data_IF_687502836588
#
_entry.id   IF_687502836588
#
_cell.length_a   1.000
_cell.length_b   1.000
_cell.length_c   1.000
_cell.angle_alpha   90.00
_cell.angle_beta   90.00
_cell.angle_gamma   90.00
#
_symmetry.space_group_name_H-M   'P 1'
#
loop_
_entity.id
_entity.type
_entity.pdbx_description
1 polymer ?
#
# COMPACT_ATOMS: atom_id res chain seq x y z
N UNK A 1 -9.49 0.24 21.54
CA UNK A 1 -10.06 -0.64 20.38
C UNK A 1 -9.13 -1.71 19.96
N UNK A 2 -10.55 -2.95 20.31
CA UNK A 2 -9.72 -4.70 20.20
C UNK A 2 -8.96 -4.38 19.06
N UNK A 3 -7.97 -5.27 19.57
CA UNK A 3 -7.11 -5.88 18.10
C UNK A 3 -8.44 -7.00 17.23
N UNK A 4 -8.14 -7.24 16.07
CA UNK A 4 -8.25 -8.06 15.35
C UNK A 4 -8.54 -9.46 16.04
N UNK A 5 -7.78 -9.52 16.59
CA UNK A 5 -6.91 -11.26 17.06
C UNK A 5 -7.92 -11.20 18.52
N UNK A 6 -8.14 -10.14 19.30
CA UNK A 6 -8.89 -10.33 20.43
C UNK A 6 -10.53 -10.37 19.59
N UNK A 7 -10.63 -9.75 18.71
CA UNK A 7 -12.03 -10.27 18.09
C UNK A 7 -12.28 -11.33 17.51
N UNK A 8 -11.36 -12.22 16.98
CA UNK A 8 -11.18 -13.34 16.04
C UNK A 8 -11.44 -14.68 17.55
N UNK A 9 -10.51 -14.58 18.35
CA UNK A 9 -10.51 -14.83 18.92
C UNK A 9 -11.30 -15.31 20.03
N UNK A 10 -12.45 -14.72 20.20
CA UNK A 10 -13.85 -14.57 20.63
C UNK A 10 -14.99 -15.60 19.60
N UNK A 11 -14.69 -15.35 18.48
CA UNK A 11 -15.21 -16.27 17.57
C UNK A 11 -14.75 -17.45 17.22
N UNK A 12 -13.46 -17.69 17.24
CA UNK A 12 -12.60 -18.96 17.10
C UNK A 12 -13.09 -20.25 18.57
N UNK A 13 -13.44 -19.48 19.39
CA UNK A 13 -13.75 -20.03 20.89
C UNK A 13 -15.55 -20.43 20.45
N UNK A 14 -16.34 -19.72 19.99
CA UNK A 14 -17.78 -20.15 19.92
C UNK A 14 -17.63 -21.18 18.72
N UNK A 15 -16.73 -21.22 17.93
CA UNK A 15 -16.66 -21.76 16.72
C UNK A 15 -16.01 -23.27 16.45
N UNK A 16 -15.77 -23.91 17.82
CA UNK A 16 -14.65 -24.79 17.67
C UNK A 16 -14.74 -25.81 16.53
N UNK A 17 -15.49 -25.98 15.06
CA UNK A 17 -15.38 -26.42 14.06
C UNK A 17 -14.82 -26.34 12.71
N UNK A 18 -14.02 -25.40 12.70
CA UNK A 18 -13.72 -25.47 10.94
C UNK A 18 -11.65 -25.18 11.52
N UNK A 19 -11.17 -26.14 10.89
CA UNK A 19 -9.59 -26.81 11.01
C UNK A 19 -8.90 -25.67 10.22
N UNK A 20 -9.61 -24.70 9.04
CA UNK A 20 -8.46 -23.77 8.37
C UNK A 20 -8.28 -22.11 8.63
N UNK A 21 -8.85 -22.24 10.26
CA UNK A 21 -9.13 -20.50 10.83
C UNK A 21 -7.43 -19.89 10.67
N UNK A 22 -6.59 -20.80 10.67
CA UNK A 22 -5.14 -20.04 10.81
C UNK A 22 -5.05 -19.45 9.87
N UNK A 23 -4.88 -20.26 9.03
CA UNK A 23 -4.27 -20.11 7.98
C UNK A 23 -5.10 -18.93 6.47
N UNK A 24 -6.62 -18.62 7.05
CA UNK A 24 -7.34 -17.76 6.37
C UNK A 24 -6.97 -16.36 7.36
N UNK A 25 -6.45 -16.46 8.54
CA UNK A 25 -6.48 -15.52 9.44
C UNK A 25 -5.15 -14.72 9.01
N UNK A 26 -3.90 -15.66 9.05
CA UNK A 26 -2.64 -15.02 8.62
C UNK A 26 -2.54 -15.04 7.17
N UNK A 27 -3.09 -15.14 5.91
CA UNK A 27 -3.91 -14.31 4.95
C UNK A 27 -4.27 -13.47 4.71
N UNK A 28 -5.03 -12.96 5.50
CA UNK A 28 -5.96 -11.80 5.55
C UNK A 28 -4.79 -10.94 6.30
N UNK A 29 -4.41 -10.91 7.51
CA UNK A 29 -3.43 -9.87 8.37
C UNK A 29 -1.81 -9.88 6.95
N UNK A 30 -1.65 -10.35 6.28
CA UNK A 30 -0.71 -10.45 5.65
C UNK A 30 -0.99 -9.11 4.04
N UNK A 31 -2.21 -9.98 3.77
CA UNK A 31 -2.89 -8.76 2.59
C UNK A 31 -2.73 -7.49 3.63
N UNK A 32 -3.58 -7.20 4.79
CA UNK A 32 -3.42 -5.84 5.43
C UNK A 32 -1.91 -5.71 5.73
N UNK A 33 -0.65 -6.49 5.40
CA UNK A 33 0.47 -6.36 5.59
C UNK A 33 0.97 -5.87 7.66
N UNK A 34 0.21 -6.65 8.30
CA UNK A 34 0.55 -6.34 9.85
C UNK A 34 0.12 -7.61 10.46
N UNK A 35 0.77 -8.00 11.70
CA UNK A 35 0.00 -8.93 12.73
C UNK A 35 -1.16 -8.26 12.98
N UNK A 36 -2.39 -9.69 12.98
CA UNK A 36 -3.69 -9.35 13.65
C UNK A 36 -3.76 -8.94 14.88
N UNK A 37 -2.79 -8.83 15.88
CA UNK A 37 -2.77 -7.84 17.03
C UNK A 37 -2.25 -6.63 17.02
N UNK A 38 -2.04 -6.23 15.48
CA UNK A 38 -1.34 -4.73 15.34
C UNK A 38 -2.83 -3.84 14.58
N UNK A 39 -3.86 -4.81 13.65
CA UNK A 39 -5.16 -4.40 13.39
C UNK A 39 -6.45 -4.28 13.80
N UNK A 40 -6.83 -2.95 13.87
CA UNK A 40 -8.03 -2.38 14.66
C UNK A 40 -9.60 -3.15 13.92
N UNK A 41 -10.01 -4.19 14.83
CA UNK A 41 -11.54 -4.83 14.29
C UNK A 41 -12.19 -3.52 13.79
N UNK A 42 -12.37 -2.41 14.53
CA UNK A 42 -13.06 -1.21 14.65
C UNK A 42 -12.87 -0.84 13.16
N UNK A 43 -11.69 -0.36 12.72
CA UNK A 43 -10.86 0.10 11.48
C UNK A 43 -11.29 -0.47 10.69
N UNK A 44 -11.58 -1.66 10.58
CA UNK A 44 -11.61 -2.48 9.64
C UNK A 44 -13.39 -2.19 8.84
N UNK A 45 -14.32 -3.01 10.24
CA UNK A 45 -15.46 -2.33 10.32
C UNK A 45 -16.17 -1.43 9.64
N UNK A 46 -15.12 -0.10 9.76
CA UNK A 46 -15.44 1.38 9.69
C UNK A 46 -14.62 1.43 7.91
N UNK A 47 -14.14 1.14 7.61
CA UNK A 47 -13.40 0.90 5.88
C UNK A 47 -14.52 0.54 5.41
N UNK A 48 -15.12 -1.21 5.97
CA UNK A 48 -15.95 -2.20 4.83
C UNK A 48 -17.32 -0.78 5.02
N UNK A 49 -17.50 -0.27 5.77
CA UNK A 49 -19.07 0.53 6.00
C UNK A 49 -18.54 2.28 4.78
N UNK A 50 -17.52 2.53 4.98
CA UNK A 50 -17.14 3.28 4.02
C UNK A 50 -17.29 3.08 2.89
N UNK A 51 -16.35 1.91 2.54
CA UNK A 51 -16.78 1.36 1.15
C UNK A 51 -18.33 1.36 0.92
N UNK A 52 -19.22 0.43 1.41
CA UNK A 52 -20.41 0.00 0.95
C UNK A 52 -21.25 1.82 1.07
N UNK A 53 -21.08 2.54 2.06
CA UNK A 53 -21.68 4.31 1.77
C UNK A 53 -21.27 4.89 0.72
N UNK A 54 -20.07 5.14 -0.14
CA UNK A 54 -19.75 4.91 -1.28
C UNK A 54 -20.01 4.59 -2.22
N UNK A 55 -19.75 3.23 -2.27
CA UNK A 55 -20.98 2.43 -3.66
C UNK A 55 -22.14 2.79 -3.86
N UNK A 56 -22.92 2.70 -2.56
CA UNK A 56 -24.12 3.07 -2.84
C UNK A 56 -24.34 4.57 -2.90
N UNK A 57 -23.58 5.52 -2.94
CA UNK A 57 -23.78 7.22 -3.05
C UNK A 57 -23.32 7.61 -4.82
N UNK A 58 -22.16 6.90 -5.22
CA UNK A 58 -21.58 7.42 -6.20
C UNK A 58 -22.67 6.25 -7.24
N UNK A 59 -23.14 5.02 -7.32
CA UNK A 59 -24.02 4.61 -8.19
C UNK A 59 -22.48 3.83 -9.08
N UNK A 60 -21.37 3.80 -8.32
CA UNK A 60 -19.97 2.63 -9.40
C UNK A 60 -20.96 1.62 -10.08
N UNK A 61 -20.32 1.75 -11.43
CA UNK A 61 -21.14 1.28 -12.64
C UNK A 61 -19.95 -0.38 -12.00
N UNK A 62 -19.75 -0.70 -11.07
CA UNK A 62 -19.10 -1.63 -10.03
C UNK A 62 -19.76 -2.98 -10.58
N UNK A 63 -18.77 -2.91 -11.69
CA UNK A 63 -18.77 -4.52 -12.47
C UNK A 63 -17.21 -5.34 -11.82
N UNK A 64 -17.07 -5.39 -10.53
CA UNK A 64 -16.40 -5.97 -10.04
C UNK A 64 -15.83 -7.64 -10.83
N UNK A 65 -16.38 -7.89 -12.02
CA UNK A 65 -16.04 -9.10 -12.92
C UNK A 65 -14.79 -8.11 -14.01
N UNK A 66 -15.16 -7.25 -14.06
CA UNK A 66 -13.92 -6.80 -15.23
C UNK A 66 -12.69 -6.35 -14.44
N UNK A 67 -12.16 -6.24 -13.09
CA UNK A 67 -11.32 -6.09 -12.20
C UNK A 67 -9.27 -6.97 -12.73
N UNK A 68 -9.78 -7.82 -13.42
CA UNK A 68 -9.04 -8.84 -13.85
C UNK A 68 -7.99 -8.74 -15.02
N UNK A 69 -8.57 -7.20 -16.07
CA UNK A 69 -8.31 -6.78 -17.50
C UNK A 69 -7.06 -6.74 -17.16
N UNK A 70 -5.64 -7.39 -17.21
CA UNK A 70 -4.37 -7.20 -16.89
C UNK A 70 -4.23 -6.33 -18.53
N UNK A 71 -3.56 -5.41 -18.82
CA UNK A 71 -3.73 -4.53 -20.12
C UNK A 71 -2.03 -4.84 -20.41
N UNK A 72 -2.02 -4.96 -21.73
CA UNK A 72 -0.80 -5.63 -22.81
C UNK A 72 0.54 -3.88 -22.05
N UNK A 73 -0.06 -3.31 -21.25
CA UNK A 73 1.41 -2.41 -20.69
C UNK A 73 0.68 -1.97 -18.94
N UNK A 74 2.15 -1.84 -18.73
CA UNK A 74 2.36 -1.75 -17.37
C UNK A 74 1.11 -0.22 -16.77
N UNK A 75 0.64 -0.71 -15.54
CA UNK A 75 -0.17 0.90 -14.80
C UNK A 75 0.86 1.99 -14.99
N UNK A 76 2.12 2.36 -15.11
CA UNK A 76 2.96 3.30 -14.96
C UNK A 76 2.72 4.30 -16.08
N UNK A 77 2.87 2.99 -17.76
CA UNK A 77 1.82 3.17 -18.68
C UNK A 77 0.88 3.67 -18.71
N UNK A 78 -0.13 3.28 -18.42
CA UNK A 78 -1.42 4.06 -18.00
C UNK A 78 -1.55 5.42 -17.33
N UNK A 79 -1.00 5.78 -16.90
CA UNK A 79 -1.17 6.79 -15.77
C UNK A 79 -0.13 7.75 -16.66
N UNK A 80 0.60 7.55 -17.38
CA UNK A 80 1.54 7.65 -18.48
C UNK A 80 1.10 8.60 -19.48
N UNK A 81 -0.15 8.07 -20.22
CA UNK A 81 -0.83 8.24 -21.52
C UNK A 81 -1.67 9.02 -20.80
N UNK A 82 -2.42 8.69 -19.38
CA UNK A 82 -3.76 9.45 -19.06
C UNK A 82 -3.65 11.12 -18.77
N UNK A 83 -2.39 11.37 -18.30
CA UNK A 83 -1.81 12.48 -17.92
C UNK A 83 -0.28 12.88 -18.55
N UNK A 84 -0.04 12.28 -19.76
CA UNK A 84 1.05 13.17 -20.51
C UNK A 84 1.27 14.44 -21.00
N UNK A 85 -0.25 15.12 -21.13
CA UNK A 85 -0.41 16.74 -20.68
C UNK A 85 0.56 17.24 -19.22
N UNK A 86 0.80 16.61 -18.41
CA UNK A 86 1.16 16.95 -17.02
C UNK A 86 2.41 16.55 -16.71
N UNK A 87 2.83 15.59 -17.58
CA UNK A 87 4.39 14.97 -17.21
C UNK A 87 6.07 15.78 -17.57
N UNK A 88 5.20 17.19 -18.83
CA UNK A 88 6.48 17.76 -18.83
C UNK A 88 6.39 18.88 -17.50
N UNK A 89 5.34 19.47 -16.34
CA UNK A 89 5.76 19.98 -15.38
C UNK A 89 6.08 18.99 -14.20
N UNK A 90 6.22 18.15 -14.49
CA UNK A 90 6.89 17.27 -13.03
C UNK A 90 8.15 17.40 -13.35
N UNK A 91 9.02 18.07 -11.81
CA UNK A 91 10.23 18.56 -11.44
C UNK A 91 11.17 17.23 -10.71
N UNK A 92 11.64 16.37 -11.35
CA UNK A 92 12.44 14.96 -11.04
C UNK A 92 13.70 15.41 -10.53
N UNK A 93 14.24 14.59 -9.66
CA UNK A 93 14.98 14.87 -8.64
C UNK A 93 15.15 16.05 -7.78
N UNK A 94 13.82 16.79 -7.52
CA UNK A 94 13.77 17.65 -6.32
C UNK A 94 12.63 17.36 -5.10
N UNK A 95 13.65 16.74 -4.24
CA UNK A 95 12.92 16.55 -3.05
C UNK A 95 12.63 17.77 -2.35
N UNK A 96 11.31 17.67 -1.48
CA UNK A 96 10.83 18.59 -0.61
C UNK A 96 11.90 18.42 0.97
N UNK A 97 11.91 19.72 1.29
CA UNK A 97 12.62 19.59 2.98
C UNK A 97 11.53 20.51 3.82
N UNK A 98 11.42 21.82 3.02
CA UNK A 98 10.56 22.44 3.83
C UNK A 98 9.62 23.20 3.12
N UNK A 99 8.11 23.17 3.92
CA UNK A 99 7.03 24.21 3.16
C UNK A 99 6.50 25.26 4.63
N UNK A 100 6.91 26.63 4.52
CA UNK A 100 6.65 27.56 5.08
C UNK A 100 5.42 28.39 4.34
N UNK A 101 4.30 28.03 5.26
CA UNK A 101 2.73 28.12 5.11
C UNK A 101 2.33 29.67 6.06
N UNK A 102 3.28 30.05 6.58
CA UNK A 102 3.20 31.27 7.44
C UNK A 102 2.42 32.50 6.86
N UNK A 103 2.76 32.93 5.96
CA UNK A 103 2.55 33.77 5.07
C UNK A 103 1.37 33.69 4.43
N UNK A 104 1.43 34.97 3.87
CA UNK A 104 0.49 34.91 1.92
C UNK A 104 0.55 33.96 1.36
N UNK A 105 1.99 34.09 0.96
CA UNK A 105 2.04 32.92 -0.27
C UNK A 105 2.93 32.03 0.33
N UNK A 106 2.87 31.24 -0.28
CA UNK A 106 3.60 29.66 0.80
C UNK A 106 4.88 29.36 -0.19
N UNK A 107 5.91 28.99 0.65
CA UNK A 107 7.62 28.78 -0.17
C UNK A 107 7.80 27.16 0.23
N UNK A 108 7.79 26.69 -0.84
CA UNK A 108 8.29 25.26 -0.90
C UNK A 108 9.87 25.11 -1.11
N UNK A 109 10.76 24.55 -0.18
CA UNK A 109 12.06 24.13 -0.44
C UNK A 109 12.79 23.11 -0.66
N UNK A 110 13.27 22.64 -1.79
CA UNK A 110 13.67 21.35 -1.89
C UNK A 110 15.03 21.23 -1.34
N UNK A 111 15.78 20.07 -1.66
CA UNK A 111 17.11 19.35 -1.15
C UNK A 111 18.17 20.57 -1.68
N UNK A 112 17.87 21.39 -2.96
CA UNK A 112 18.80 21.93 -3.14
C UNK A 112 18.76 23.49 -2.45
N UNK A 113 18.22 23.48 -1.69
CA UNK A 113 17.92 25.05 -1.37
C UNK A 113 16.93 26.08 -2.15
N UNK A 114 16.43 25.46 -3.45
CA UNK A 114 15.63 26.17 -4.52
C UNK A 114 14.12 26.17 -3.64
N UNK A 115 13.46 27.53 -3.79
CA UNK A 115 12.81 28.01 -3.32
C UNK A 115 11.70 28.14 -4.56
N UNK A 116 10.04 27.72 -4.45
CA UNK A 116 9.23 27.47 -5.32
C UNK A 116 7.96 27.99 -4.34
N UNK A 117 7.18 29.11 -5.11
CA UNK A 117 6.39 29.82 -4.72
C UNK A 117 4.89 29.09 -4.74
N UNK A 118 3.82 29.35 -4.29
CA UNK A 118 2.55 28.76 -4.58
C UNK A 118 1.50 29.27 -3.33
N UNK A 119 0.16 29.48 -4.00
CA UNK A 119 -1.02 30.08 -3.08
C UNK A 119 -1.41 29.33 -2.70
N UNK A 120 -1.44 27.81 -2.88
CA UNK A 120 -1.65 26.61 -2.31
C UNK A 120 -1.10 24.99 -2.49
N UNK A 121 -1.00 24.13 -2.02
CA UNK A 121 0.01 22.60 -2.16
C UNK A 121 -1.11 21.87 -1.80
N UNK A 122 -0.89 21.24 -2.69
CA UNK A 122 -1.62 19.76 -2.00
C UNK A 122 -0.24 18.64 -1.98
N UNK A 123 -0.67 18.09 -0.84
CA UNK A 123 0.60 17.37 -0.39
C UNK A 123 0.23 15.75 -0.92
N UNK A 124 1.03 15.21 -1.23
CA UNK A 124 1.02 13.51 -1.65
C UNK A 124 1.64 12.90 -1.13
N UNK A 125 2.88 13.86 0.09
CA UNK A 125 3.88 12.84 0.43
C UNK A 125 3.35 11.71 1.43
N UNK A 126 4.53 10.15 1.37
CA UNK A 126 3.96 8.84 1.83
C UNK A 126 3.94 9.58 3.12
N UNK A 127 3.20 8.44 3.49
CA UNK A 127 2.75 8.70 5.31
C UNK A 127 3.63 8.10 6.10
N UNK A 128 4.86 7.13 5.82
CA UNK A 128 6.19 7.12 6.20
C UNK A 128 7.11 8.02 6.26
N UNK A 129 7.03 9.21 5.14
CA UNK A 129 7.78 10.13 5.28
C UNK A 129 7.35 11.04 6.06
N UNK A 130 6.10 11.52 6.07
CA UNK A 130 5.32 12.35 6.82
C UNK A 130 5.64 12.20 8.52
N UNK A 131 5.73 10.64 8.92
CA UNK A 131 6.10 10.13 10.36
C UNK A 131 7.97 10.44 9.98
N UNK A 132 8.73 10.31 9.34
CA UNK A 132 9.80 10.39 9.59
C UNK A 132 10.59 12.01 9.82
N UNK A 133 9.21 12.95 9.43
CA UNK A 133 9.79 14.16 9.95
C UNK A 133 10.60 14.96 9.35
N UNK A 134 11.17 14.19 7.85
CA UNK A 134 12.01 14.70 6.92
C UNK A 134 11.63 16.01 6.25
N UNK A 135 10.46 16.02 6.24
CA UNK A 135 9.81 17.55 5.28
C UNK A 135 9.30 18.22 6.83
N UNK A 136 9.98 19.75 7.24
CA UNK A 136 9.55 20.67 7.97
C UNK A 136 8.56 21.37 7.37
N UNK A 137 7.43 21.48 8.29
CA UNK A 137 6.15 22.49 8.16
C UNK A 137 6.82 23.42 9.02
N UNK A 138 6.28 24.93 8.25
CA UNK A 138 6.59 26.42 9.24
C UNK A 138 5.44 27.10 8.95
N UNK A 139 4.25 27.25 9.89
CA UNK A 139 3.94 26.67 10.65
C UNK A 139 3.86 25.28 11.19
N UNK A 140 4.21 24.63 12.59
CA UNK A 140 4.14 23.44 12.16
C UNK A 140 2.17 23.14 12.67
N UNK A 141 2.23 21.83 11.90
CA UNK A 141 0.91 21.49 11.37
C UNK A 141 0.01 21.41 13.08
N UNK A 142 -1.09 21.41 12.63
CA UNK A 142 -2.05 21.73 13.76
C UNK A 142 -1.65 19.84 14.63
N UNK A 143 -2.11 19.94 16.13
CA UNK A 143 -1.75 19.25 16.81
C UNK A 143 -2.59 17.53 16.38
N UNK A 144 -4.13 17.66 16.14
CA UNK A 144 -4.67 16.68 15.35
C UNK A 144 -4.22 15.83 14.51
N UNK A 145 -3.84 16.53 13.18
CA UNK A 145 -2.95 16.21 12.44
C UNK A 145 -1.31 15.45 12.36
N UNK A 146 -0.74 16.22 13.49
CA UNK A 146 0.37 15.20 14.00
C UNK A 146 0.40 14.47 14.78
N UNK A 147 -0.64 14.10 15.61
CA UNK A 147 -1.11 13.16 16.19
C UNK A 147 -1.93 11.90 15.19
N UNK A 148 -2.73 12.52 14.01
CA UNK A 148 -3.25 11.37 12.85
C UNK A 148 -1.76 10.87 12.21
N UNK A 149 -0.64 11.66 12.05
CA UNK A 149 0.22 10.88 11.29
C UNK A 149 1.26 10.04 12.45
N UNK A 150 1.71 10.52 13.69
CA UNK A 150 1.79 9.39 14.55
C UNK A 150 1.59 8.11 14.88
N UNK A 151 -0.17 7.79 14.86
CA UNK A 151 -1.11 6.92 14.93
C UNK A 151 -1.40 6.49 13.81
N UNK A 152 -1.30 6.41 12.87
CA UNK A 152 -1.49 5.70 11.24
C UNK A 152 -0.06 4.91 11.64
N UNK A 153 -0.56 3.36 10.79
CA UNK A 153 0.56 2.69 10.75
C UNK A 153 1.10 2.66 9.57
N UNK A 154 2.31 2.32 8.51
CA UNK A 154 2.49 1.98 7.60
C UNK A 154 3.14 0.66 7.73
N UNK A 155 2.76 -0.59 6.84
CA UNK A 155 3.29 -1.39 6.69
C UNK A 155 4.81 -1.61 5.87
N UNK A 156 6.04 -2.29 6.68
CA UNK A 156 6.99 -3.01 5.68
C UNK A 156 6.47 -3.81 4.67
N UNK A 157 6.82 -3.74 3.70
CA UNK A 157 6.73 -4.49 2.30
C UNK A 157 7.20 -4.46 0.62
N UNK A 158 6.93 -5.78 0.30
CA UNK A 158 7.24 -5.43 -1.19
C UNK A 158 6.95 -6.84 -1.96
N UNK A 159 7.83 -7.06 -3.13
CA UNK A 159 7.38 -7.93 -3.82
C UNK A 159 8.40 -8.49 -4.32
N UNK A 160 8.33 -10.79 -3.60
CA UNK A 160 9.80 -10.99 -4.58
C UNK A 160 9.21 -11.51 -5.89
N UNK A 161 10.07 -11.43 -7.21
CA UNK A 161 9.88 -11.90 -8.45
C UNK A 161 10.84 -13.35 -7.86
N UNK A 162 10.08 -14.55 -8.77
CA UNK A 162 11.16 -15.67 -8.24
C UNK A 162 10.95 -16.11 -10.18
N UNK A 163 12.34 -16.12 -10.61
CA UNK A 163 12.53 -16.44 -12.27
C UNK A 163 12.93 -17.98 -11.90
N UNK A 164 12.18 -19.14 -12.81
CA UNK A 164 12.35 -20.37 -13.30
C UNK A 164 13.04 -20.48 -14.62
N UNK A 165 13.42 -21.88 -14.76
CA UNK A 165 13.46 -22.12 -16.11
C UNK A 165 12.50 -22.78 -17.06
N UNK A 166 11.56 -22.98 -16.54
CA UNK A 166 10.09 -23.57 -17.59
C UNK A 166 8.67 -22.75 -16.30
N UNK A 167 7.63 -23.25 -17.09
CA UNK A 167 6.42 -22.63 -16.22
C UNK A 167 6.29 -24.17 -15.40
N UNK A 168 6.33 -24.40 -13.64
CA UNK A 168 5.78 -25.55 -12.79
C UNK A 168 4.43 -25.50 -11.94
N UNK A 169 3.69 -24.55 -12.96
CA UNK A 169 2.54 -24.84 -12.10
C UNK A 169 1.10 -24.51 -12.99
N UNK A 170 1.53 -24.91 -14.15
CA UNK A 170 0.63 -25.00 -15.54
C UNK A 170 -0.07 -23.52 -15.64
N UNK A 171 -1.38 -23.93 -15.67
CA UNK A 171 -3.01 -22.68 -15.94
C UNK A 171 -3.07 -22.22 -14.62
N UNK A 172 -2.13 -22.63 -13.13
CA UNK A 172 -2.21 -21.82 -11.97
C UNK A 172 -2.17 -20.24 -11.89
N UNK A 173 -2.69 -19.26 -11.48
CA UNK A 173 -2.68 -18.02 -11.79
C UNK A 173 -2.26 -17.61 -10.21
N UNK A 174 -2.55 -18.65 -8.90
CA UNK A 174 -2.10 -18.21 -7.92
C UNK A 174 -2.04 -19.33 -6.44
N UNK A 175 -1.15 -18.96 -5.67
CA UNK A 175 -0.83 -20.20 -4.95
C UNK A 175 -0.81 -19.31 -3.41
N UNK A 176 -1.68 -20.13 -2.42
CA UNK A 176 -1.55 -19.63 -0.99
C UNK A 176 -1.29 -20.65 -0.54
N UNK A 177 -0.13 -20.64 0.72
CA UNK A 177 -0.03 -21.54 1.78
C UNK A 177 0.07 -21.16 3.33
N UNK A 178 0.68 -21.43 4.42
CA UNK A 178 1.29 -20.83 5.59
C UNK A 178 2.44 -20.85 5.95
N UNK A 179 3.27 -20.92 4.49
CA UNK A 179 4.73 -20.93 4.65
C UNK A 179 5.22 -19.45 5.39
N UNK A 180 6.32 -19.02 4.90
CA UNK A 180 7.04 -17.62 5.23
C UNK A 180 5.79 -16.51 4.35
N UNK A 181 5.74 -16.54 2.84
CA UNK A 181 5.34 -16.00 2.60
C UNK A 181 4.07 -16.29 2.15
N UNK A 182 2.42 -15.72 2.08
CA UNK A 182 1.47 -16.90 2.14
C UNK A 182 0.20 -16.49 0.92
N UNK A 183 0.97 -15.64 0.21
CA UNK A 183 0.28 -15.33 -1.16
C UNK A 183 1.34 -14.98 -2.22
N UNK A 184 1.04 -15.88 -3.42
CA UNK A 184 2.51 -15.97 -4.59
C UNK A 184 0.74 -16.08 -5.64
N UNK A 185 1.52 -14.88 -6.70
CA UNK A 185 0.34 -14.49 -8.07
C UNK A 185 1.70 -14.91 -9.55
N UNK A 186 0.95 -15.04 -10.17
CA UNK A 186 1.36 -15.94 -11.61
C UNK A 186 1.37 -14.52 -12.60
N UNK A 187 2.64 -13.87 -12.15
CA UNK A 187 2.56 -12.41 -13.41
C UNK A 187 2.76 -12.87 -14.74
N UNK A 188 1.60 -12.15 -15.63
CA UNK A 188 1.27 -12.08 -16.96
C UNK A 188 0.18 -13.23 -17.27
N UNK A 189 -0.43 -14.13 -16.08
CA UNK A 189 -1.03 -15.11 -16.56
C UNK A 189 -2.63 -15.20 -17.70
N UNK A 190 -2.61 -14.11 -18.19
CA UNK A 190 -3.45 -13.86 -19.31
C UNK A 190 -2.62 -13.87 -21.17
N UNK A 191 -1.53 -13.75 -20.72
CA UNK A 191 -0.83 -13.21 -22.09
C UNK A 191 -0.43 -14.57 -22.96
N UNK A 192 0.04 -15.89 -22.19
CA UNK A 192 1.13 -16.70 -22.41
C UNK A 192 0.94 -17.67 -21.98
N UNK A 193 0.77 -18.04 -20.64
CA UNK A 193 0.70 -18.98 -19.47
C UNK A 193 1.69 -19.87 -20.01
N UNK A 194 2.02 -20.63 -21.04
CA UNK A 194 3.21 -21.84 -21.12
C UNK A 194 4.66 -20.73 -21.35
N UNK A 195 4.99 -19.37 -21.46
CA UNK A 195 6.13 -18.96 -21.65
C UNK A 195 5.98 -17.85 -20.22
N UNK A 196 5.31 -18.14 -19.05
CA UNK A 196 5.24 -17.63 -17.88
C UNK A 196 6.26 -18.30 -17.52
N UNK A 197 7.05 -17.69 -16.61
CA UNK A 197 8.21 -18.44 -15.81
C UNK A 197 8.45 -17.64 -14.66
N UNK A 198 7.76 -16.76 -14.00
CA UNK A 198 8.21 -15.57 -12.89
C UNK A 198 7.01 -16.10 -11.83
N UNK A 199 7.29 -16.44 -10.76
CA UNK A 199 6.16 -16.11 -9.67
C UNK A 199 6.58 -14.79 -9.08
N UNK A 200 5.67 -14.24 -8.80
CA UNK A 200 5.30 -12.96 -7.56
C UNK A 200 4.91 -13.56 -6.66
N UNK A 201 6.01 -13.18 -5.54
CA UNK A 201 5.52 -13.50 -3.42
C UNK A 201 5.31 -12.21 -3.76
N UNK A 202 3.86 -11.88 -2.42
CA UNK A 202 3.62 -10.96 -1.92
C UNK A 202 4.30 -10.29 -0.39
N UNK A 203 5.26 -9.97 -0.26
CA UNK A 203 6.26 -10.08 1.21
C UNK A 203 5.95 -8.66 2.17
N UNK A 204 5.49 -9.40 3.58
CA UNK A 204 4.58 -7.84 3.77
C UNK A 204 4.84 -8.29 5.16
N UNK A 205 4.38 -7.26 5.77
CA UNK A 205 5.17 -7.07 7.77
C UNK A 205 6.13 -7.56 8.30
N UNK A 206 6.12 -8.31 9.08
CA UNK A 206 7.44 -8.93 10.05
C UNK A 206 8.19 -9.85 8.49
N UNK A 207 7.68 -10.29 7.99
CA UNK A 207 8.13 -11.12 6.61
C UNK A 207 9.09 -10.28 5.97
N UNK A 208 8.59 -9.43 5.72
CA UNK A 208 9.41 -8.20 5.05
C UNK A 208 10.40 -7.85 5.55
N UNK A 209 10.59 -7.71 7.08
CA UNK A 209 11.98 -7.40 7.57
C UNK A 209 12.84 -8.02 7.61
N UNK A 210 11.84 -9.39 7.78
CA UNK A 210 13.18 -10.63 7.81
C UNK A 210 13.86 -10.64 6.29
N UNK A 211 12.62 -10.78 5.42
CA UNK A 211 13.40 -11.20 4.03
C UNK A 211 14.19 -10.32 3.63
N UNK A 212 14.43 -8.61 3.90
CA UNK A 212 15.14 -7.88 3.13
C UNK A 212 16.43 -7.98 3.75
N UNK A 213 16.69 -8.14 4.86
CA UNK A 213 18.09 -8.46 5.85
C UNK A 213 18.40 -10.01 5.61
N UNK A 214 17.65 -10.81 5.28
CA UNK A 214 18.06 -12.02 4.69
C UNK A 214 19.17 -12.11 3.90
N UNK A 215 20.62 -12.92 3.59
CA UNK A 215 21.59 -13.04 2.41
C UNK A 215 20.55 -13.60 1.18
N UNK A 216 20.77 -13.45 0.20
CA UNK A 216 20.15 -13.79 -1.07
C UNK A 216 19.94 -15.44 -1.05
N UNK A 217 20.70 -16.24 -0.64
CA UNK A 217 21.06 -17.58 -0.18
C UNK A 217 19.61 -18.33 0.76
N UNK A 218 19.59 -17.17 2.03
CA UNK A 218 18.67 -17.01 3.31
C UNK A 218 17.54 -17.11 2.49
N UNK A 219 17.20 -16.03 1.34
CA UNK A 219 16.17 -15.86 0.84
C UNK A 219 15.85 -17.04 0.19
N UNK A 220 16.75 -17.27 -1.12
CA UNK A 220 16.52 -18.77 -1.84
C UNK A 220 15.81 -19.72 -0.68
N UNK A 221 16.57 -20.01 0.28
CA UNK A 221 15.96 -21.30 1.01
C UNK A 221 14.54 -20.96 1.61
N UNK A 222 14.14 -19.99 2.00
CA UNK A 222 13.12 -19.58 2.63
C UNK A 222 11.62 -19.89 1.18
N UNK A 223 11.87 -19.19 -0.01
CA UNK A 223 11.21 -19.24 -1.17
C UNK A 223 11.25 -21.07 -1.49
N UNK A 224 12.04 -21.88 -1.01
CA UNK A 224 12.33 -23.11 -1.44
C UNK A 224 11.52 -23.87 -0.54
N UNK A 225 11.45 -23.48 0.81
CA UNK A 225 10.13 -24.11 1.67
C UNK A 225 8.80 -23.63 1.55
N UNK A 226 8.72 -22.79 0.85
CA UNK A 226 7.15 -22.10 0.66
C UNK A 226 7.17 -23.07 -0.35
N UNK A 227 7.70 -23.07 -1.43
CA UNK A 227 7.10 -23.14 -3.16
C UNK A 227 7.29 -25.11 -3.29
N UNK A 228 7.85 -25.86 -2.39
CA UNK A 228 8.43 -26.94 -2.78
C UNK A 228 6.97 -28.14 -2.21
N UNK A 229 6.23 -26.67 -1.24
CA UNK A 229 4.93 -27.50 -1.14
C UNK A 229 4.18 -27.72 -1.98
N UNK A 230 3.97 -26.71 -3.50
CA UNK A 230 3.42 -26.84 -4.54
C UNK A 230 4.06 -27.53 -5.86
N UNK A 231 5.97 -27.87 -6.07
CA UNK A 231 6.00 -27.81 -7.13
C UNK A 231 7.11 -29.03 -6.93
N UNK A 232 7.30 -29.33 -5.42
CA UNK A 232 8.42 -30.35 -4.90
C UNK A 232 9.42 -30.03 -5.02
N UNK A 233 10.81 -30.24 -4.29
CA UNK A 233 11.52 -29.72 -3.61
C UNK A 233 12.92 -30.26 -5.05
N UNK A 234 13.09 -31.12 -5.75
CA UNK A 234 13.41 -31.56 -6.89
C UNK A 234 13.37 -30.22 -8.33
N UNK A 235 11.55 -30.58 -8.43
CA UNK A 235 11.69 -29.71 -9.43
C UNK A 235 12.28 -28.00 -9.30
N UNK A 236 12.18 -27.39 -7.88
CA UNK A 236 12.46 -26.36 -7.27
C UNK A 236 13.68 -26.50 -7.80
N UNK A 237 15.08 -27.18 -7.12
CA UNK A 237 16.04 -27.30 -7.51
C UNK A 237 16.89 -26.93 -8.93
N UNK A 238 16.04 -28.12 -10.01
CA UNK A 238 16.27 -27.83 -11.59
C UNK A 238 16.04 -26.89 -12.03
N UNK A 239 15.31 -25.96 -11.60
CA UNK A 239 14.16 -24.96 -12.16
C UNK A 239 14.87 -23.63 -11.93
N UNK A 240 14.45 -23.47 -10.53
CA UNK A 240 15.07 -21.94 -9.99
C UNK A 240 16.29 -21.77 -10.82
N UNK A 241 15.76 -20.52 -11.88
CA UNK A 241 17.26 -19.58 -12.05
C UNK A 241 17.62 -18.24 -10.92
N UNK A 242 16.90 -17.63 -10.49
CA UNK A 242 17.08 -16.54 -9.48
C UNK A 242 16.07 -16.29 -9.06
N UNK A 243 16.12 -14.75 -8.35
CA UNK A 243 15.08 -14.01 -7.31
C UNK A 243 15.17 -12.84 -7.14
N UNK A 244 14.47 -11.77 -7.55
CA UNK A 244 14.45 -10.22 -7.19
C UNK A 244 13.58 -9.40 -6.11
N UNK A 245 13.87 -9.11 -4.69
CA UNK A 245 13.09 -8.77 -4.00
C UNK A 245 12.76 -7.21 -4.04
N UNK A 246 11.52 -6.06 -4.18
CA UNK A 246 11.83 -5.15 -4.18
C UNK A 246 10.38 -4.37 -3.06
N UNK A 247 11.66 -4.30 -2.20
CA UNK A 247 10.71 -3.69 -0.88
C UNK A 247 10.85 -2.33 -0.58
N UNK A 248 9.49 -1.87 -0.31
CA UNK A 248 9.17 -0.32 -0.30
C UNK A 248 9.78 0.38 0.66
N UNK A 249 9.86 -0.09 1.89
CA UNK A 249 10.24 0.08 3.02
C UNK A 249 11.76 0.65 2.82
N UNK A 250 12.84 -0.14 1.85
CA UNK A 250 14.46 0.46 1.75
C UNK A 250 14.56 1.90 0.71
N UNK A 251 13.48 2.09 0.57
CA UNK A 251 13.30 3.07 -1.23
C UNK A 251 13.06 4.48 0.11
N UNK A 252 14.17 5.61 0.03
CA UNK A 252 14.36 6.86 0.68
C UNK A 252 13.09 7.68 0.82
N UNK A 253 12.80 7.69 -0.02
CA UNK A 253 11.32 8.94 -0.72
C UNK A 253 9.72 8.16 -0.26
N UNK A 254 9.84 6.81 -0.07
CA UNK A 254 9.03 6.03 0.43
C UNK A 254 8.56 5.25 1.59
N UNK A 255 9.67 4.63 2.40
CA UNK A 255 9.65 4.13 3.24
C UNK A 255 8.68 3.43 3.94
N UNK A 256 7.76 2.59 2.93
CA UNK A 256 6.74 1.42 3.69
C UNK A 256 6.13 1.13 2.52
N UNK A 257 5.06 0.21 2.36
CA UNK A 257 4.31 -0.33 1.30
C UNK A 257 2.97 0.56 1.29
N UNK A 258 2.45 -0.05 2.20
CA UNK A 258 0.91 0.69 2.26
C UNK A 258 0.28 1.68 3.79
N UNK A 259 -0.40 2.01 4.14
CA UNK A 259 -0.84 2.29 5.43
C UNK A 259 -2.01 1.09 5.93
N UNK A 260 -1.78 0.86 7.47
CA UNK A 260 -3.15 -0.46 7.76
C UNK A 260 -3.73 0.41 9.12
N UNK A 261 -5.29 0.42 9.09
CA UNK A 261 -5.92 0.50 10.32
C UNK A 261 -5.40 0.15 11.57
N UNK A 262 -4.42 0.34 12.36
CA UNK A 262 -3.81 0.13 14.03
C UNK A 262 -5.21 0.72 14.84
N UNK A 263 -4.69 -0.69 16.05
CA UNK A 263 -5.43 -0.78 17.31
C UNK A 263 -5.62 0.95 18.09
N UNK A 264 -4.59 1.78 17.35
CA UNK A 264 -4.38 3.12 17.88
C UNK A 264 -5.83 4.15 17.65
N UNK A 265 -6.53 3.44 17.01
CA UNK A 265 -7.59 4.34 16.59
C UNK A 265 -7.65 4.96 15.03
N UNK A 266 -7.73 4.07 13.62
CA UNK A 266 -6.56 4.69 12.29
C UNK A 266 -8.33 5.70 11.83
N UNK A 267 -9.29 5.41 11.92
CA UNK A 267 -10.43 5.75 11.24
C UNK A 267 -10.35 7.22 11.25
N UNK A 268 -10.85 8.02 12.79
CA UNK A 268 -10.75 9.42 12.65
C UNK A 268 -9.42 9.97 12.95
N UNK A 269 -7.77 9.20 12.39
CA UNK A 269 -6.70 9.64 12.09
C UNK A 269 -6.69 10.15 10.98
N UNK A 270 -7.24 9.13 9.72
CA UNK A 270 -7.25 9.09 8.74
C UNK A 270 -8.54 10.58 8.08
N UNK A 271 -9.34 11.06 8.26
CA UNK A 271 -10.00 11.96 8.64
C UNK A 271 -9.60 13.16 8.90
N UNK A 272 -8.58 12.98 10.31
CA UNK A 272 -7.99 14.89 10.35
C UNK A 272 -6.57 14.57 9.63
N UNK A 273 -5.67 13.21 8.75
CA UNK A 273 -5.17 13.57 7.84
C UNK A 273 -5.25 13.98 6.62
N UNK A 274 -6.48 13.89 6.21
CA UNK A 274 -7.39 14.84 4.60
C UNK A 274 -7.68 15.59 5.07
N UNK A 275 -8.30 16.87 6.41
CA UNK A 275 -8.16 17.54 6.69
C UNK A 275 -7.25 18.84 6.20
N UNK A 276 -7.89 19.67 5.99
CA UNK A 276 -6.94 21.05 4.95
C UNK A 276 -6.20 22.15 5.99
N UNK A 277 -5.40 22.34 6.15
CA UNK A 277 -5.33 23.34 6.83
C UNK A 277 -4.93 24.48 6.63
N UNK A 278 -5.23 25.89 6.87
CA UNK A 278 -5.58 27.39 6.61
C UNK A 278 -6.13 27.57 4.97
N UNK A 279 -6.78 26.77 4.56
CA UNK A 279 -6.97 26.62 2.99
C UNK A 279 -6.06 27.04 2.28
N UNK A 280 -4.58 26.35 2.75
CA UNK A 280 -3.42 26.38 2.20
C UNK A 280 -2.63 25.21 1.60
N UNK A 281 -2.54 24.04 2.58
CA UNK A 281 -1.97 23.48 2.54
C UNK A 281 -3.27 21.83 2.58
N UNK A 282 -3.58 21.49 1.01
CA UNK A 282 -4.47 20.25 0.98
C UNK A 282 -3.66 18.83 0.97
N UNK A 283 -4.28 17.46 1.81
CA UNK A 283 -3.50 16.64 2.08
C UNK A 283 -4.03 15.50 0.95
N UNK A 284 -3.20 14.40 0.03
CA UNK A 284 -4.17 13.55 -0.92
C UNK A 284 -2.93 12.23 -0.66
N UNK A 285 -3.67 11.04 -1.29
CA UNK A 285 -2.75 9.89 -0.86
C UNK A 285 -3.32 8.71 -0.02
N UNK A 286 -3.20 7.74 -0.32
CA UNK A 286 -4.51 6.32 0.20
C UNK A 286 -4.39 6.43 1.54
N UNK A 287 -3.45 6.98 2.35
CA UNK A 287 -3.55 7.12 3.61
C UNK A 287 -4.39 8.29 4.14
N UNK A 288 -5.07 8.64 3.36
CA UNK A 288 -5.71 10.11 3.46
C UNK A 288 -7.65 9.60 2.68
N UNK A 289 -7.55 8.85 2.25
CA UNK A 289 -8.80 7.81 2.00
C UNK A 289 -9.54 7.48 2.71
N UNK A 290 -10.82 7.65 2.84
CA UNK A 290 -12.31 7.80 3.97
C UNK A 290 -13.99 7.52 2.89
N UNK A 291 -13.02 6.39 2.09
CA UNK A 291 -14.07 6.01 0.95
C UNK A 291 -13.94 4.02 0.66
N UNK A 292 -13.06 4.12 1.69
CA UNK A 292 -12.98 2.56 2.26
C UNK A 292 -11.72 2.08 1.08
N UNK A 293 -11.67 2.73 0.40
CA UNK A 293 -10.61 2.36 -0.92
C UNK A 293 -9.13 2.65 -0.20
N UNK A 294 -8.81 2.77 0.89
CA UNK A 294 -7.15 2.64 1.25
C UNK A 294 -6.52 2.03 1.13
N UNK A 295 -5.05 1.92 1.03
CA UNK A 295 -3.83 1.09 0.54
C UNK A 295 -4.17 0.86 -0.87
N UNK A 296 -4.74 1.01 -1.60
CA UNK A 296 -5.54 1.24 -2.81
C UNK A 296 -4.80 2.31 -3.91
N UNK A 297 -4.28 2.02 -5.55
CA UNK A 297 -3.85 2.86 -6.13
C UNK A 297 -5.66 3.82 -6.46
N UNK A 298 -6.68 3.03 -6.03
CA UNK A 298 -7.77 4.00 -6.30
C UNK A 298 -8.34 4.89 -5.43
N UNK A 299 -8.00 4.38 -4.24
CA UNK A 299 -7.98 5.45 -3.04
C UNK A 299 -6.95 6.60 -3.29
N UNK A 300 -5.52 6.38 -3.48
CA UNK A 300 -4.94 7.79 -3.93
C UNK A 300 -5.63 8.66 -4.79
N UNK A 301 -6.01 7.96 -6.06
CA UNK A 301 -6.67 8.85 -7.42
C UNK A 301 -7.83 9.64 -6.55
N UNK A 302 -9.02 8.76 -5.76
CA UNK A 302 -10.19 9.31 -5.25
C UNK A 302 -9.74 10.31 -4.07
N UNK A 303 -8.51 10.21 -3.40
CA UNK A 303 -8.02 11.33 -2.55
C UNK A 303 -7.41 12.28 -2.88
N UNK A 304 -7.05 12.56 -4.60
CA UNK A 304 -6.70 13.41 -5.57
C UNK A 304 -7.57 14.24 -5.65
N UNK A 305 -8.44 13.66 -6.35
CA UNK A 305 -9.46 14.29 -7.21
C UNK A 305 -10.05 15.40 -6.49
N UNK A 306 -10.41 15.11 -4.77
CA UNK A 306 -11.14 15.64 -3.69
C UNK A 306 -10.16 16.48 -3.22
N UNK A 307 -9.51 16.49 -2.83
CA UNK A 307 -8.20 17.25 -2.47
C UNK A 307 -8.13 18.50 -3.42
N UNK A 308 -8.37 18.30 -4.76
CA UNK A 308 -8.35 19.35 -5.53
C UNK A 308 -9.80 19.82 -6.02
N UNK A 309 -10.47 19.19 -5.79
CA UNK A 309 -12.08 19.72 -5.79
C UNK A 309 -12.06 20.80 -4.25
N UNK A 310 -11.50 20.39 -3.50
CA UNK A 310 -11.33 21.47 -1.98
C UNK A 310 -10.96 22.53 -2.57
N UNK A 311 -9.87 22.58 -2.82
CA UNK A 311 -8.92 23.52 -3.32
C UNK A 311 -9.49 24.26 -4.31
N UNK A 312 -10.03 23.78 -5.71
CA UNK A 312 -10.96 24.61 -6.32
C UNK A 312 -12.14 25.67 -5.72
N UNK A 313 -13.06 24.84 -4.71
CA UNK A 313 -13.74 25.73 -3.85
C UNK A 313 -13.19 26.84 -3.16
N UNK A 314 -12.26 26.67 -2.86
CA UNK A 314 -11.56 27.71 -1.54
C UNK A 314 -10.69 29.09 -2.54
N UNK A 315 -11.35 28.50 -4.08
CA UNK A 315 -10.41 29.87 -4.49
C UNK A 315 -11.39 30.19 -5.65
N UNK A 316 -12.70 29.72 -5.89
CA UNK A 316 -13.77 30.56 -6.42
C UNK A 316 -14.20 31.34 -5.12
#
# INVERSE_FOLDING_TARGET
DPSLNDYTAKILADNKKCGSHDFLYRGLAHMWGADWSNISAKGMLDMDKELEDFINDEKDPGDFENYLIVPPFSQAEILKRTFEPLFSEVKLNTRVTEINYGSKEIIVKDQLGQSHSADAVIITIPLAILKKGTVKFTPTLPQKKREAIEKLQMTPGGKVFIKFKKNLWGDTWSFQNDGFIVMYLITGYHQEPEKNTVVEGFVMGQEAEIFVKASKEKQRELLKQDLQAFFGAEAFEENYEDHFYFGWESQEDIGGAYSFPSVADAADCRKALRETVDKKLYFAGEATDCNGYSQTVSGALYSGKRAAEELMKDFE
#
